data_IF_420103825996
#
_entry.id   IF_420103825996
#
_cell.length_a   1.000
_cell.length_b   1.000
_cell.length_c   1.000
_cell.angle_alpha   90.00
_cell.angle_beta   90.00
_cell.angle_gamma   90.00
#
_symmetry.space_group_name_H-M   'P 1'
#
loop_
_entity.id
_entity.type
_entity.pdbx_description
1 polymer ?
#
# COMPACT_ATOMS: atom_id res chain seq x y z
N UNK A 1 72.12 37.72 58.29
CA UNK A 1 72.04 38.93 58.18
C UNK A 1 70.59 39.19 57.47
N UNK A 2 69.69 40.03 58.37
CA UNK A 2 68.49 41.23 57.95
C UNK A 2 68.31 40.94 56.58
N UNK A 3 66.39 40.70 56.10
CA UNK A 3 65.55 42.24 56.33
C UNK A 3 64.51 41.84 56.37
N UNK A 4 63.57 42.82 57.16
CA UNK A 4 62.21 42.57 57.28
C UNK A 4 60.95 42.92 55.85
N UNK A 5 59.89 43.02 56.45
CA UNK A 5 58.82 44.07 56.13
C UNK A 5 58.07 44.00 54.55
N UNK A 6 56.81 43.94 54.52
CA UNK A 6 55.88 43.85 55.08
C UNK A 6 54.60 43.90 54.22
N UNK A 7 53.36 43.94 54.31
CA UNK A 7 52.37 44.10 54.21
C UNK A 7 51.84 44.71 52.53
N UNK A 8 50.86 44.39 52.00
CA UNK A 8 49.43 44.54 52.04
C UNK A 8 48.40 43.95 50.62
N UNK A 9 47.48 44.07 51.74
CA UNK A 9 46.11 43.32 51.10
C UNK A 9 45.56 43.94 49.81
N UNK A 10 45.45 43.13 49.26
CA UNK A 10 44.05 43.14 47.57
C UNK A 10 43.11 41.98 47.63
N UNK A 11 42.23 42.25 48.27
CA UNK A 11 41.04 41.60 47.76
C UNK A 11 40.59 41.52 46.59
N UNK A 12 40.21 40.90 45.48
CA UNK A 12 39.32 40.98 44.16
C UNK A 12 38.91 39.34 43.71
N UNK A 13 37.65 39.12 44.14
CA UNK A 13 36.67 38.54 43.49
C UNK A 13 37.26 37.30 42.67
N UNK A 14 37.18 35.69 43.22
CA UNK A 14 37.10 35.41 42.16
C UNK A 14 35.77 35.09 41.26
N UNK A 15 36.11 35.66 39.97
CA UNK A 15 35.26 35.29 39.46
C UNK A 15 34.87 33.62 39.39
N UNK A 16 33.39 33.43 39.55
CA UNK A 16 32.88 31.79 39.32
C UNK A 16 32.26 32.18 37.42
N UNK A 17 33.59 31.79 36.79
CA UNK A 17 33.22 32.08 35.33
C UNK A 17 32.43 30.23 35.59
N UNK A 18 31.10 30.59 35.76
CA UNK A 18 30.39 29.12 35.29
C UNK A 18 30.54 29.15 33.80
N UNK A 19 31.78 28.06 33.47
CA UNK A 19 31.14 27.82 31.67
C UNK A 19 29.73 27.45 31.71
N UNK A 20 29.36 28.19 31.03
CA UNK A 20 27.85 28.02 30.43
C UNK A 20 27.98 27.32 29.22
N UNK A 21 27.55 25.79 29.36
CA UNK A 21 27.50 25.10 27.91
C UNK A 21 27.23 26.23 26.74
N UNK A 22 28.29 26.37 25.84
CA UNK A 22 28.24 27.03 24.89
C UNK A 22 27.15 25.90 23.73
N UNK A 23 25.59 25.73 24.32
CA UNK A 23 24.91 25.20 22.91
C UNK A 23 25.18 26.16 21.85
N UNK A 24 26.37 25.24 21.28
CA UNK A 24 26.38 25.41 19.53
C UNK A 24 25.50 24.24 19.24
N UNK A 25 24.78 25.39 19.13
CA UNK A 25 23.10 24.95 18.42
C UNK A 25 23.84 25.39 16.94
N UNK A 26 24.05 24.03 16.80
CA UNK A 26 24.48 24.24 15.36
C UNK A 26 23.45 24.24 14.29
N UNK A 27 23.75 25.62 13.78
CA UNK A 27 22.62 26.09 12.66
C UNK A 27 22.20 25.85 11.54
N UNK A 28 23.01 24.74 11.16
CA UNK A 28 22.59 23.76 10.24
C UNK A 28 21.43 22.38 10.61
N UNK A 29 21.44 22.30 12.31
CA UNK A 29 20.29 21.02 12.21
C UNK A 29 19.03 21.93 13.13
N UNK A 30 19.64 23.08 13.46
CA UNK A 30 17.86 23.65 13.70
C UNK A 30 17.13 23.91 12.53
N UNK A 31 17.84 24.00 11.34
CA UNK A 31 16.97 24.44 10.26
C UNK A 31 15.93 22.95 9.45
N UNK A 32 17.00 22.07 9.90
CA UNK A 32 16.53 20.73 9.37
C UNK A 32 14.74 20.06 10.43
N UNK A 33 13.83 20.91 10.92
CA UNK A 33 12.91 20.64 11.36
C UNK A 33 12.05 21.61 11.57
N UNK A 34 12.34 23.12 11.82
CA UNK A 34 11.60 23.77 11.30
C UNK A 34 10.39 23.88 10.11
N UNK A 35 8.92 24.30 10.90
CA UNK A 35 8.06 24.39 10.16
C UNK A 35 7.95 24.79 9.26
N UNK A 36 6.94 25.09 8.08
CA UNK A 36 7.52 26.00 6.58
C UNK A 36 5.60 26.04 6.26
N UNK A 37 5.29 27.36 5.96
CA UNK A 37 4.46 26.92 5.37
C UNK A 37 4.47 27.97 3.48
N UNK A 38 3.72 27.31 2.98
CA UNK A 38 3.95 27.69 1.23
C UNK A 38 2.37 27.55 1.02
N UNK A 39 2.24 28.42 -0.21
CA UNK A 39 1.19 28.66 -0.87
C UNK A 39 0.40 27.11 -1.21
N UNK A 40 1.43 26.53 -1.38
CA UNK A 40 0.57 24.74 -1.48
C UNK A 40 0.34 23.99 -0.32
N UNK A 41 0.69 24.72 1.14
CA UNK A 41 0.41 23.63 2.23
C UNK A 41 1.41 24.03 3.32
N UNK A 42 1.53 23.86 4.33
CA UNK A 42 2.10 23.48 5.30
C UNK A 42 3.10 22.32 5.38
N UNK A 43 4.52 22.44 6.20
CA UNK A 43 5.36 21.50 5.51
C UNK A 43 6.34 21.84 6.49
N UNK A 44 7.61 20.64 6.99
CA UNK A 44 8.67 20.70 7.61
C UNK A 44 9.68 20.80 6.97
N UNK A 45 10.52 21.67 7.43
CA UNK A 45 12.08 22.15 6.54
C UNK A 45 12.32 20.55 6.85
N UNK A 46 13.28 20.02 5.75
CA UNK A 46 13.98 18.71 5.84
C UNK A 46 15.18 18.99 4.39
N UNK A 47 16.05 17.93 4.57
CA UNK A 47 16.91 17.70 3.58
C UNK A 47 16.37 17.25 2.32
N UNK A 48 16.22 17.59 1.27
CA UNK A 48 15.54 17.10 0.05
C UNK A 48 15.50 15.63 -0.18
N UNK A 49 16.30 15.15 0.24
CA UNK A 49 16.69 13.51 0.05
C UNK A 49 15.97 12.60 1.16
N UNK A 50 14.95 13.49 2.20
CA UNK A 50 14.23 12.84 3.32
C UNK A 50 13.17 13.51 3.28
N UNK A 51 12.59 13.98 1.82
CA UNK A 51 11.14 14.00 1.22
C UNK A 51 10.77 13.60 0.65
N UNK A 52 11.69 12.32 -0.29
CA UNK A 52 11.17 11.74 -2.00
C UNK A 52 10.14 10.69 -1.27
N UNK A 53 10.21 10.15 -0.33
CA UNK A 53 9.12 9.00 -0.65
C UNK A 53 7.82 9.44 0.88
N UNK A 54 8.43 10.38 1.22
CA UNK A 54 6.85 11.18 1.97
C UNK A 54 6.52 11.99 1.94
N UNK A 55 6.22 13.10 0.43
CA UNK A 55 6.10 14.00 -0.12
C UNK A 55 6.85 14.95 -0.91
N UNK A 56 6.59 15.98 -0.89
CA UNK A 56 6.89 16.95 -1.86
C UNK A 56 7.85 17.92 -1.56
N UNK A 57 8.79 18.14 -2.04
CA UNK A 57 9.79 19.59 -1.56
C UNK A 57 9.43 20.65 -2.43
N UNK A 58 9.57 22.14 -1.64
CA UNK A 58 9.34 23.41 -2.10
C UNK A 58 10.42 23.98 -1.71
N UNK A 59 11.07 24.55 -2.74
CA UNK A 59 12.49 25.63 -2.45
C UNK A 59 12.25 27.08 -1.76
N UNK A 60 12.68 27.49 -1.43
CA UNK A 60 12.97 29.03 -0.84
C UNK A 60 11.90 29.06 0.29
N UNK A 61 11.24 28.35 0.92
CA UNK A 61 10.70 28.07 1.84
C UNK A 61 11.13 27.85 3.61
N UNK A 62 12.63 27.34 3.41
CA UNK A 62 13.31 26.84 4.61
C UNK A 62 14.51 27.79 4.91
N UNK A 63 14.78 27.91 6.04
CA UNK A 63 16.43 28.58 6.21
C UNK A 63 17.45 27.66 5.71
N UNK A 64 18.62 27.96 5.93
CA UNK A 64 19.45 27.31 5.85
C UNK A 64 20.40 27.12 4.43
N UNK A 65 20.83 25.66 4.08
CA UNK A 65 21.32 25.03 3.14
C UNK A 65 20.14 25.00 1.53
N UNK A 66 20.86 25.21 0.54
CA UNK A 66 19.72 24.75 -0.67
C UNK A 66 19.33 23.81 -0.59
N UNK A 67 19.79 22.35 0.37
CA UNK A 67 19.25 21.36 -0.03
C UNK A 67 18.21 21.10 1.16
N UNK A 68 18.10 22.35 1.84
CA UNK A 68 16.76 22.05 2.99
C UNK A 68 15.45 22.79 2.18
N UNK A 69 15.01 21.81 2.33
CA UNK A 69 13.50 22.32 1.74
C UNK A 69 12.37 21.87 2.10
N UNK A 70 11.03 22.68 1.96
CA UNK A 70 9.58 22.66 2.79
C UNK A 70 8.64 21.79 2.54
N UNK A 71 8.94 20.27 2.93
CA UNK A 71 8.53 18.82 2.61
C UNK A 71 6.77 18.85 3.50
N UNK A 72 6.35 18.92 2.44
CA UNK A 72 4.54 19.57 2.21
C UNK A 72 4.13 17.75 2.11
N UNK A 73 3.70 17.07 3.05
CA UNK A 73 3.11 15.90 3.27
C UNK A 73 1.19 15.76 2.81
N UNK A 74 1.03 15.51 1.64
CA UNK A 74 -0.10 15.76 1.03
C UNK A 74 -0.62 14.08 0.75
N UNK A 75 -1.67 14.16 1.43
CA UNK A 75 -2.40 12.73 0.49
C UNK A 75 -3.44 13.01 -0.90
N UNK A 76 -3.77 11.96 -1.72
CA UNK A 76 -4.16 12.62 -3.35
C UNK A 76 -5.37 11.65 -2.91
N UNK A 77 -6.39 11.77 -3.96
CA UNK A 77 -7.48 10.48 -3.70
C UNK A 77 -7.09 10.81 -5.66
N UNK A 78 -7.64 9.56 -6.03
CA UNK A 78 -7.82 9.10 -7.58
C UNK A 78 -8.76 8.13 -8.11
N UNK A 79 -9.39 8.37 -9.11
CA UNK A 79 -10.22 6.60 -9.60
C UNK A 79 -9.80 5.65 -9.27
N UNK A 80 -7.48 5.43 -9.16
CA UNK A 80 -7.19 4.27 -9.15
C UNK A 80 -7.11 4.14 -7.85
N UNK A 81 -7.12 4.84 -6.41
CA UNK A 81 -7.37 4.93 -5.33
C UNK A 81 -6.63 5.88 -4.40
N UNK A 82 -6.24 5.90 -3.27
CA UNK A 82 -5.63 6.74 -2.61
C UNK A 82 -4.40 6.96 -2.49
N UNK A 83 -3.37 8.48 -2.43
CA UNK A 83 -2.01 8.11 -2.82
C UNK A 83 -1.19 9.13 -1.92
N UNK A 84 -0.21 9.83 -1.86
CA UNK A 84 0.53 10.63 -1.64
C UNK A 84 1.18 11.37 -2.98
N UNK A 85 0.61 12.90 -2.85
CA UNK A 85 2.23 13.81 -3.36
C UNK A 85 3.36 13.68 -3.75
N UNK A 86 3.92 13.39 -4.77
CA UNK A 86 5.29 13.23 -4.33
C UNK A 86 6.02 13.40 -5.76
N UNK A 87 7.07 14.41 -5.91
CA UNK A 87 7.67 14.53 -6.85
C UNK A 87 8.07 13.46 -7.74
N UNK A 88 7.70 13.73 -9.07
CA UNK A 88 7.97 12.46 -10.35
C UNK A 88 9.30 12.38 -10.74
N UNK A 89 10.37 13.46 -10.64
CA UNK A 89 11.83 12.62 -10.39
C UNK A 89 12.46 11.58 -8.97
N UNK A 90 11.16 11.99 -7.72
CA UNK A 90 11.98 11.46 -6.73
C UNK A 90 11.31 9.59 -6.85
N UNK A 91 10.65 9.04 -8.07
CA UNK A 91 10.14 7.84 -7.94
C UNK A 91 9.13 7.46 -7.24
N UNK A 92 8.24 6.90 -7.58
CA UNK A 92 6.83 6.27 -6.82
C UNK A 92 6.91 4.98 -6.19
N UNK A 93 7.55 4.67 -5.16
CA UNK A 93 7.98 3.50 -4.64
C UNK A 93 7.44 2.52 -4.55
N UNK A 94 6.54 1.54 -5.60
CA UNK A 94 5.55 0.62 -5.50
C UNK A 94 4.56 0.74 -6.33
N UNK A 95 4.32 2.11 -6.96
CA UNK A 95 3.28 2.59 -7.09
C UNK A 95 3.24 3.28 -8.70
N UNK A 96 2.15 3.74 -9.21
CA UNK A 96 2.02 4.80 -10.23
C UNK A 96 1.62 6.30 -10.03
N UNK A 97 2.59 7.28 -11.03
CA UNK A 97 2.26 8.32 -10.74
C UNK A 97 0.43 8.85 -11.62
N UNK A 98 -0.33 9.67 -11.12
CA UNK A 98 -1.28 9.93 -11.90
C UNK A 98 -1.47 11.76 -11.65
N UNK A 99 -2.26 11.99 -12.55
CA UNK A 99 -1.83 13.51 -12.83
C UNK A 99 -3.38 14.19 -12.26
N UNK A 100 -3.12 15.51 -11.86
CA UNK A 100 -4.51 16.04 -11.52
C UNK A 100 -5.16 15.78 -10.25
N UNK A 101 -4.68 15.00 -9.51
CA UNK A 101 -4.92 14.93 -7.73
C UNK A 101 -4.34 15.30 -7.05
N UNK A 102 -2.71 16.58 -7.33
CA UNK A 102 -2.35 17.16 -6.28
C UNK A 102 -1.90 18.50 -6.77
N UNK A 103 -1.89 19.37 -5.97
CA UNK A 103 -1.41 20.85 -6.18
C UNK A 103 -0.06 21.15 -6.72
N UNK A 104 0.08 21.65 -7.33
CA UNK A 104 1.28 22.40 -7.16
C UNK A 104 1.89 22.29 -9.24
N UNK A 105 2.68 22.30 -9.05
CA UNK A 105 3.93 21.98 -10.65
C UNK A 105 3.65 21.00 -10.95
N UNK A 106 3.43 21.00 -12.69
CA UNK A 106 3.34 19.43 -13.44
C UNK A 106 4.77 18.21 -13.11
N UNK A 107 5.51 18.63 -12.09
CA UNK A 107 6.25 17.79 -11.06
C UNK A 107 5.74 17.22 -10.07
N UNK A 108 4.49 17.48 -9.54
CA UNK A 108 3.91 16.50 -8.65
C UNK A 108 2.98 15.55 -9.23
N UNK A 109 2.99 14.87 -8.05
CA UNK A 109 1.63 13.80 -9.23
C UNK A 109 1.77 12.83 -7.74
N UNK A 110 0.44 12.46 -8.12
CA UNK A 110 -0.22 11.40 -6.99
C UNK A 110 0.50 10.30 -7.20
N UNK A 111 1.34 9.83 -6.27
CA UNK A 111 1.86 8.39 -6.07
C UNK A 111 0.93 7.74 -5.88
N UNK A 112 0.02 7.13 -6.45
CA UNK A 112 -0.65 6.13 -5.58
C UNK A 112 -0.27 4.63 -5.46
N UNK A 113 0.60 4.31 -4.89
CA UNK A 113 1.06 2.58 -4.17
C UNK A 113 -0.24 1.89 -4.85
N UNK A 114 -0.61 1.39 -6.08
CA UNK A 114 -1.38 0.01 -5.82
C UNK A 114 -0.62 -1.34 -5.15
N UNK A 115 -1.41 -2.23 -3.93
CA UNK A 115 -0.76 -2.77 -3.44
C UNK A 115 0.22 -3.58 -4.29
N UNK A 116 1.51 -3.16 -3.71
CA UNK A 116 3.01 -3.29 -3.95
C UNK A 116 2.95 -4.16 -5.02
N UNK A 117 3.68 -4.27 -6.20
CA UNK A 117 4.04 -5.13 -7.02
C UNK A 117 5.55 -5.29 -6.59
N UNK A 118 6.41 -5.94 -6.16
CA UNK A 118 7.72 -5.80 -5.69
C UNK A 118 8.11 -7.01 -7.02
N UNK A 119 9.29 -6.68 -7.46
CA UNK A 119 9.50 -7.25 -8.58
C UNK A 119 10.41 -8.77 -8.42
N UNK A 120 10.45 -9.88 -8.71
CA UNK A 120 11.25 -11.20 -8.71
C UNK A 120 10.61 -11.94 -9.54
N UNK A 121 11.97 -11.80 -10.79
CA UNK A 121 12.00 -13.10 -11.95
C UNK A 121 10.46 -13.99 -12.18
N UNK A 122 9.43 -13.73 -13.21
CA UNK A 122 9.35 -14.61 -14.21
C UNK A 122 7.40 -15.34 -13.71
N UNK A 123 6.83 -14.62 -12.54
CA UNK A 123 5.99 -14.79 -12.47
C UNK A 123 4.76 -13.57 -11.86
N UNK A 124 3.18 -13.66 -12.08
CA UNK A 124 2.75 -12.38 -11.37
C UNK A 124 2.64 -12.58 -9.66
N UNK A 125 3.35 -11.63 -9.05
CA UNK A 125 3.84 -11.67 -7.89
C UNK A 125 2.25 -11.77 -6.93
N UNK A 126 1.40 -13.08 -6.58
CA UNK A 126 0.35 -12.97 -6.04
C UNK A 126 0.90 -12.67 -4.12
N UNK A 127 -0.43 -11.58 -3.82
CA UNK A 127 -0.17 -10.82 -2.54
C UNK A 127 -0.61 -12.10 -1.77
N UNK A 128 0.17 -12.10 -0.71
CA UNK A 128 0.20 -13.27 0.62
C UNK A 128 -1.24 -12.83 1.12
N UNK A 129 -1.95 -11.79 1.18
CA UNK A 129 -3.22 -11.17 1.87
C UNK A 129 -4.64 -11.01 0.96
N UNK A 130 -5.24 -11.41 0.92
CA UNK A 130 -6.34 -11.31 0.65
C UNK A 130 -6.92 -9.56 0.48
N UNK A 131 -7.44 -9.31 -0.23
CA UNK A 131 -8.16 -7.74 -0.64
C UNK A 131 -9.42 -7.86 -0.97
N UNK A 132 -10.12 -7.08 0.43
CA UNK A 132 -11.14 -7.51 0.58
C UNK A 132 -11.95 -6.41 0.33
N UNK A 133 -11.73 -5.58 -0.84
CA UNK A 133 -12.60 -5.10 -1.77
C UNK A 133 -13.08 -5.80 -3.29
N UNK A 134 -11.62 -6.29 -3.37
CA UNK A 134 -12.16 -7.31 -4.33
C UNK A 134 -13.46 -8.48 -3.73
N UNK A 135 -13.14 -8.71 -2.93
CA UNK A 135 -14.03 -10.01 -1.56
C UNK A 135 -15.28 -9.85 -1.14
N UNK A 136 -15.64 -8.09 -1.28
CA UNK A 136 -16.72 -7.58 -1.34
C UNK A 136 -17.99 -8.18 -2.56
N UNK A 137 -17.11 -7.70 -3.68
CA UNK A 137 -17.59 -7.63 -5.04
C UNK A 137 -17.69 -8.92 -5.36
N UNK A 138 -16.64 -9.94 -5.26
CA UNK A 138 -17.22 -11.58 -5.17
C UNK A 138 -18.62 -11.91 -4.45
N UNK A 139 -18.23 -11.82 -3.10
CA UNK A 139 -18.97 -11.80 -2.40
C UNK A 139 -20.86 -11.78 -2.75
N UNK A 140 -21.02 -10.11 -3.33
CA UNK A 140 -22.19 -8.90 -3.24
C UNK A 140 -23.04 -9.97 -4.85
N UNK A 141 -21.96 -10.10 -5.60
CA UNK A 141 -22.34 -10.95 -7.01
C UNK A 141 -22.56 -12.29 -7.07
N UNK A 142 -22.01 -12.98 -6.26
CA UNK A 142 -22.19 -14.55 -5.34
C UNK A 142 -23.81 -14.38 -4.93
N UNK A 143 -24.20 -13.49 -3.94
CA UNK A 143 -25.43 -13.30 -3.02
C UNK A 143 -26.19 -13.19 -3.99
N UNK A 144 -26.14 -11.97 -5.04
CA UNK A 144 -26.98 -11.49 -5.90
C UNK A 144 -27.54 -12.47 -6.92
N UNK A 145 -26.73 -14.14 -7.43
CA UNK A 145 -26.65 -15.03 -7.92
C UNK A 145 -27.36 -15.64 -7.06
N UNK A 146 -27.50 -15.64 -6.04
CA UNK A 146 -28.77 -16.72 -4.72
C UNK A 146 -27.97 -18.19 -4.92
N UNK A 147 -26.70 -17.76 -4.50
CA UNK A 147 -25.83 -19.42 -4.85
C UNK A 147 -26.01 -20.36 -3.05
N UNK A 148 -26.10 -21.20 -2.95
CA UNK A 148 -26.06 -21.78 -1.89
C UNK A 148 -24.60 -21.72 -1.03
N UNK A 149 -24.72 -21.99 0.25
CA UNK A 149 -23.53 -21.66 0.70
C UNK A 149 -22.02 -22.80 0.34
N UNK A 150 -22.13 -23.91 -0.05
CA UNK A 150 -21.42 -24.52 -0.44
C UNK A 150 -20.62 -24.33 -2.40
N UNK A 151 -21.77 -23.70 -2.90
CA UNK A 151 -20.69 -22.87 -4.02
C UNK A 151 -20.39 -21.22 -3.62
N UNK A 152 -20.79 -20.87 -2.89
CA UNK A 152 -19.71 -19.81 -2.63
C UNK A 152 -18.94 -20.22 -1.85
N UNK A 153 -19.04 -20.98 -1.00
CA UNK A 153 -17.39 -21.58 -0.36
C UNK A 153 -16.58 -21.54 -1.32
N UNK A 154 -16.60 -22.74 -2.76
CA UNK A 154 -16.25 -22.73 -3.78
C UNK A 154 -15.43 -22.08 -4.46
N UNK A 155 -16.24 -21.06 -4.63
CA UNK A 155 -16.29 -19.78 -5.35
C UNK A 155 -14.82 -18.85 -4.66
N UNK A 156 -15.06 -18.90 -3.48
CA UNK A 156 -14.19 -18.24 -2.18
C UNK A 156 -12.79 -18.88 -1.74
N UNK A 157 -12.39 -20.64 -2.23
CA UNK A 157 -11.78 -21.39 -2.20
C UNK A 157 -11.31 -21.18 -3.09
N UNK A 158 -11.88 -21.04 -4.74
CA UNK A 158 -10.81 -20.99 -6.19
C UNK A 158 -9.98 -19.93 -5.97
N UNK A 159 -10.89 -18.22 -5.42
CA UNK A 159 -10.13 -16.87 -5.51
C UNK A 159 -9.29 -17.02 -4.17
N UNK A 160 -8.98 -17.49 -3.37
CA UNK A 160 -7.59 -17.69 -2.87
C UNK A 160 -6.43 -18.79 -3.25
N UNK A 161 -7.08 -19.79 -3.55
CA UNK A 161 -5.93 -20.56 -4.19
C UNK A 161 -5.51 -19.88 -5.60
N UNK A 162 -6.07 -19.68 -6.61
CA UNK A 162 -5.83 -18.97 -7.61
C UNK A 162 -4.98 -17.73 -7.80
N UNK A 163 -5.57 -16.71 -6.75
CA UNK A 163 -5.00 -14.90 -6.35
C UNK A 163 -4.42 -14.69 -5.34
N UNK A 164 -5.01 -15.65 -3.68
CA UNK A 164 -5.37 -14.53 -2.65
C UNK A 164 -6.51 -14.34 -2.80
N UNK A 165 -7.79 -14.07 -3.51
CA UNK A 165 -8.71 -13.00 -3.72
C UNK A 165 -8.09 -11.76 -4.09
N UNK A 166 -7.21 -11.72 -5.40
CA UNK A 166 -6.50 -10.36 -5.60
C UNK A 166 -6.99 -10.34 -7.03
N UNK A 167 -7.04 -9.50 -7.96
CA UNK A 167 -7.63 -8.96 -9.01
C UNK A 167 -6.77 -8.75 -9.77
N UNK A 168 -5.60 -9.50 -10.40
CA UNK A 168 -4.68 -9.83 -11.05
C UNK A 168 -4.16 -9.21 -12.33
N UNK A 169 -3.47 -8.58 -12.93
CA UNK A 169 -3.54 -7.98 -14.33
C UNK A 169 -2.90 -9.39 -15.40
N UNK A 170 -2.01 -10.23 -14.46
CA UNK A 170 -1.12 -11.24 -14.72
C UNK A 170 -1.03 -12.87 -14.45
N UNK A 171 -0.97 -13.55 -14.39
CA UNK A 171 -0.27 -15.01 -14.20
C UNK A 171 0.17 -16.19 -15.16
N UNK A 172 0.33 -17.38 -14.81
CA UNK A 172 0.54 -18.04 -16.09
C UNK A 172 -0.21 -18.02 -17.38
N UNK A 173 0.99 -17.64 -18.60
CA UNK A 173 0.48 -17.58 -19.67
C UNK A 173 -0.38 -16.27 -19.45
N UNK A 174 -1.52 -16.63 -20.42
CA UNK A 174 -2.68 -15.27 -20.37
C UNK A 174 -3.59 -15.35 -19.22
N UNK A 175 -3.57 -16.12 -18.29
CA UNK A 175 -4.10 -16.17 -17.46
C UNK A 175 -4.75 -14.76 -16.56
N UNK A 176 -5.42 -14.30 -16.08
CA UNK A 176 -5.78 -12.85 -15.54
C UNK A 176 -7.01 -13.29 -14.33
N UNK A 177 -6.97 -12.06 -13.49
CA UNK A 177 -8.30 -11.94 -12.92
C UNK A 177 -8.37 -12.53 -11.53
N UNK A 178 -9.12 -12.37 -10.81
CA UNK A 178 -9.36 -13.03 -9.39
C UNK A 178 -9.15 -14.61 -9.15
N UNK A 179 -10.05 -15.08 -10.32
CA UNK A 179 -9.89 -16.21 -10.82
C UNK A 179 -8.55 -17.45 -11.73
N UNK A 180 -7.98 -16.29 -12.24
CA UNK A 180 -6.59 -16.62 -12.89
C UNK A 180 -7.24 -17.04 -14.19
N UNK A 181 -8.31 -16.69 -14.63
CA UNK A 181 -9.37 -17.35 -15.82
C UNK A 181 -8.58 -17.21 -17.21
N UNK A 182 -8.14 -18.15 -17.93
CA UNK A 182 -7.72 -17.51 -19.42
C UNK A 182 -8.51 -17.58 -20.64
N UNK A 183 -7.47 -16.86 -21.94
CA UNK A 183 -9.04 -16.25 -22.97
C UNK A 183 -9.94 -17.42 -23.39
N UNK A 184 -9.67 -18.37 -22.77
CA UNK A 184 -11.24 -19.64 -23.00
C UNK A 184 -12.04 -19.03 -22.36
N UNK A 185 -12.17 -18.01 -21.51
CA UNK A 185 -13.27 -17.79 -20.21
C UNK A 185 -13.97 -16.16 -20.91
N UNK A 186 -12.80 -15.58 -21.71
CA UNK A 186 -13.32 -14.02 -22.49
C UNK A 186 -12.09 -13.24 -22.62
N UNK A 187 -13.14 -11.86 -23.28
CA UNK A 187 -11.57 -10.99 -23.38
C UNK A 187 -11.06 -10.72 -22.21
N UNK A 188 -9.71 -10.04 -22.01
CA UNK A 188 -8.68 -9.13 -21.04
C UNK A 188 -10.11 -8.56 -19.84
N UNK A 189 -10.43 -7.43 -20.57
CA UNK A 189 -11.26 -7.02 -19.81
C UNK A 189 -12.83 -7.60 -18.67
N UNK A 190 -13.02 -8.66 -19.41
CA UNK A 190 -14.01 -9.10 -18.68
C UNK A 190 -13.28 -10.35 -18.27
N UNK A 191 -12.23 -10.87 -17.49
CA UNK A 191 -11.63 -11.55 -17.21
C UNK A 191 -11.03 -10.77 -16.02
N UNK A 192 -10.76 -9.81 -15.88
CA UNK A 192 -10.15 -8.41 -15.12
C UNK A 192 -11.43 -7.44 -14.47
N UNK A 193 -12.30 -8.10 -14.96
CA UNK A 193 -13.97 -7.43 -14.57
C UNK A 193 -14.33 -8.44 -13.25
N UNK A 194 -13.92 -7.93 -12.08
CA UNK A 194 -14.45 -9.14 -10.90
C UNK A 194 -15.62 -10.08 -10.98
N UNK A 195 -16.72 -8.77 -10.99
CA UNK A 195 -18.15 -9.36 -11.50
C UNK A 195 -18.25 -10.30 -12.17
N UNK A 196 -18.24 -10.01 -13.99
CA UNK A 196 -18.12 -10.69 -14.75
C UNK A 196 -17.14 -11.95 -14.53
N UNK A 197 -15.94 -11.83 -13.92
CA UNK A 197 -15.26 -13.37 -13.78
C UNK A 197 -16.24 -14.22 -12.46
N UNK A 198 -16.58 -13.59 -11.58
CA UNK A 198 -17.40 -13.97 -10.58
C UNK A 198 -18.86 -14.99 -11.02
N UNK A 199 -19.30 -13.73 -12.16
CA UNK A 199 -20.75 -14.60 -12.24
C UNK A 199 -20.25 -15.47 -13.92
N UNK A 200 -19.24 -15.60 -13.97
CA UNK A 200 -18.63 -16.69 -15.33
C UNK A 200 -18.53 -17.71 -14.60
N UNK A 201 -17.82 -17.80 -13.46
CA UNK A 201 -17.42 -18.75 -12.62
C UNK A 201 -18.65 -19.21 -12.14
N UNK A 202 -19.33 -18.67 -11.31
CA UNK A 202 -20.66 -19.13 -10.97
C UNK A 202 -21.39 -20.35 -11.88
N UNK A 203 -21.62 -19.76 -13.08
CA UNK A 203 -22.28 -20.39 -14.22
C UNK A 203 -22.15 -21.77 -14.75
N UNK A 204 -20.70 -21.98 -14.38
CA UNK A 204 -20.22 -23.68 -14.05
C UNK A 204 -20.35 -24.19 -12.82
N UNK A 205 -20.23 -23.11 -11.64
CA UNK A 205 -20.14 -23.96 -10.30
C UNK A 205 -20.99 -24.26 -9.74
N UNK A 206 -22.28 -23.70 -10.27
CA UNK A 206 -24.17 -23.84 -9.74
C UNK A 206 -24.24 -25.50 -10.77
N UNK A 207 -23.74 -25.59 -12.30
CA UNK A 207 -24.07 -26.41 -13.24
C UNK A 207 -23.53 -27.91 -12.56
N UNK A 208 -21.90 -27.84 -11.87
CA UNK A 208 -21.59 -28.64 -11.57
C UNK A 208 -22.37 -29.12 -10.06
N UNK A 209 -22.33 -27.94 -9.78
CA UNK A 209 -23.03 -28.64 -7.87
C UNK A 209 -24.45 -29.32 -7.60
N UNK A 210 -25.15 -28.90 -9.13
CA UNK A 210 -26.17 -29.41 -9.46
C UNK A 210 -26.47 -30.95 -10.06
N UNK A 211 -25.42 -31.33 -10.93
CA UNK A 211 -24.50 -32.45 -11.41
C UNK A 211 -24.26 -33.68 -10.29
N UNK A 212 -23.52 -32.86 -9.44
CA UNK A 212 -22.69 -34.05 -8.10
C UNK A 212 -23.35 -33.07 -7.19
N UNK A 213 -24.25 -33.49 -5.99
CA UNK A 213 -25.16 -33.39 -4.99
C UNK A 213 -23.89 -33.38 -3.73
N UNK A 214 -23.04 -34.78 -4.20
CA UNK A 214 -22.26 -35.23 -3.12
C UNK A 214 -20.87 -34.47 -3.00
N UNK A 215 -20.64 -33.33 -4.46
CA UNK A 215 -19.37 -33.30 -4.43
C UNK A 215 -18.96 -32.16 -2.99
N UNK A 216 -17.95 -32.29 -2.18
CA UNK A 216 -17.80 -30.89 -1.75
C UNK A 216 -17.15 -29.29 -2.37
N UNK A 217 -17.14 -28.31 -1.76
CA UNK A 217 -16.80 -26.92 -2.29
C UNK A 217 -15.80 -27.04 -2.88
N UNK A 218 -14.60 -27.98 -2.49
CA UNK A 218 -13.27 -28.22 -3.43
C UNK A 218 -13.60 -28.59 -4.66
N UNK A 219 -14.04 -29.75 -4.25
CA UNK A 219 -14.86 -31.09 -5.73
C UNK A 219 -15.33 -29.81 -6.44
N UNK A 220 -16.15 -28.99 -6.50
CA UNK A 220 -16.78 -28.33 -7.49
C UNK A 220 -15.81 -27.18 -7.62
N UNK A 221 -14.99 -26.86 -7.02
CA UNK A 221 -13.71 -25.59 -7.86
C UNK A 221 -12.97 -26.31 -8.70
N UNK A 222 -12.14 -27.44 -8.08
CA UNK A 222 -11.75 -28.28 -8.91
C UNK A 222 -12.30 -28.69 -10.43
N UNK A 223 -13.61 -29.07 -10.60
CA UNK A 223 -14.44 -29.48 -11.40
C UNK A 223 -14.38 -28.24 -12.79
N UNK A 224 -14.35 -27.21 -11.70
CA UNK A 224 -14.49 -26.04 -12.89
C UNK A 224 -13.67 -24.92 -13.20
N UNK A 225 -12.28 -25.53 -12.82
CA UNK A 225 -10.71 -24.92 -13.03
C UNK A 225 -9.87 -26.09 -13.79
N UNK A 226 -10.03 -27.10 -13.41
CA UNK A 226 -9.65 -28.55 -14.15
C UNK A 226 -7.87 -28.20 -13.76
N UNK A 227 -7.87 -28.17 -12.68
CA UNK A 227 -6.26 -27.77 -12.28
C UNK A 227 -5.72 -29.30 -12.10
N UNK A 228 -4.09 -28.88 -12.08
CA UNK A 228 -3.53 -29.99 -11.95
C UNK A 228 -3.01 -30.76 -10.83
N UNK A 229 -3.48 -30.00 -9.66
CA UNK A 229 -3.46 -30.01 -7.80
C UNK A 229 -5.05 -29.99 -7.38
N UNK A 230 -5.73 -30.91 -7.52
CA UNK A 230 -7.14 -31.12 -7.10
C UNK A 230 -6.99 -30.96 -5.66
N UNK A 231 -6.47 -31.01 -5.11
CA UNK A 231 -6.31 -31.23 -3.19
C UNK A 231 -6.60 -29.98 -2.86
N UNK A 232 -5.85 -28.58 -3.79
CA UNK A 232 -5.62 -27.33 -3.14
C UNK A 232 -6.72 -26.60 -2.29
N UNK A 233 -7.84 -27.35 -3.38
CA UNK A 233 -9.34 -26.28 -2.77
C UNK A 233 -9.67 -26.83 -1.53
N UNK A 234 -9.58 -28.03 -1.46
CA UNK A 234 -10.35 -28.40 0.04
C UNK A 234 -9.17 -27.68 0.92
N UNK A 235 -8.21 -27.91 0.76
CA UNK A 235 -6.96 -27.48 1.54
C UNK A 235 -7.61 -25.92 2.18
N UNK A 236 -7.97 -24.93 1.26
CA UNK A 236 -8.20 -23.60 1.10
C UNK A 236 -9.36 -23.04 1.77
N UNK A 237 -10.52 -24.45 2.42
CA UNK A 237 -11.95 -24.33 3.06
C UNK A 237 -11.69 -23.17 4.64
N UNK A 238 -10.51 -23.74 5.48
CA UNK A 238 -10.40 -22.59 6.02
C UNK A 238 -10.41 -21.49 6.03
N UNK A 239 -9.34 -21.09 5.52
CA UNK A 239 -8.96 -19.83 5.07
C UNK A 239 -10.60 -18.87 4.11
N UNK A 240 -10.61 -20.03 2.92
CA UNK A 240 -11.90 -19.20 2.78
C UNK A 240 -13.65 -18.98 3.45
N UNK A 241 -13.45 -19.32 4.56
CA UNK A 241 -14.57 -19.40 5.58
C UNK A 241 -14.36 -18.36 6.35
N UNK A 242 -12.78 -18.12 6.78
CA UNK A 242 -12.50 -16.74 7.21
C UNK A 242 -12.38 -15.63 6.43
N UNK A 243 -12.10 -15.21 5.55
CA UNK A 243 -12.25 -14.53 4.15
C UNK A 243 -13.93 -14.35 4.14
N UNK A 244 -15.02 -15.21 3.65
CA UNK A 244 -16.29 -14.94 3.65
C UNK A 244 -16.76 -14.11 4.78
N UNK A 245 -16.29 -14.56 6.32
CA UNK A 245 -16.72 -14.00 7.69
C UNK A 245 -16.57 -12.71 7.60
N UNK A 246 -15.13 -12.58 7.50
CA UNK A 246 -14.85 -10.91 7.79
C UNK A 246 -15.16 -9.93 7.04
N UNK A 247 -15.45 -10.36 5.56
CA UNK A 247 -16.45 -10.06 4.40
C UNK A 247 -17.31 -9.70 4.86
N UNK A 248 -18.83 -10.66 5.16
CA UNK A 248 -19.82 -10.25 5.95
C UNK A 248 -19.92 -9.48 6.91
N UNK A 249 -18.56 -8.87 7.67
CA UNK A 249 -18.86 -8.09 8.85
C UNK A 249 -18.55 -6.93 8.24
N UNK A 250 -17.88 -6.78 7.20
CA UNK A 250 -16.87 -5.72 6.24
C UNK A 250 -19.28 -4.66 6.10
N UNK A 251 -19.65 -5.41 5.82
CA UNK A 251 -21.23 -5.42 4.73
C UNK A 251 -22.11 -5.63 5.78
N UNK A 252 -22.31 -5.49 7.38
CA UNK A 252 -22.79 -5.94 7.98
C UNK A 252 -22.85 -4.04 8.76
#
# INVERSE_FOLDING_TARGET
MRFSIAFTIAASLAGFVAALPTESSNVTEIAARASCSTPLGSGTCVKTSSCTSTGFNVAGYCPGAANVQCCIKKTCKTSQGSGLCLNTGDGCSGGSFFSGACPGPSSVKCCVKGASSGGGSGGCGVPSTPNYSVAEIVYKTAKARKVSDKVLLATFETAWVESHVNNLSCGDRDSVGVFQQRAGWGTFAQRTNVAHATTSFLNKAISVAKAHPGYTAGQIAQKVQVSAFPARYDAAKAKAQSIIAHTKARLA
#
